data_IF_816607714256
#
_entry.id   IF_816607714256
#
_cell.length_a   1.000
_cell.length_b   1.000
_cell.length_c   1.000
_cell.angle_alpha   90.00
_cell.angle_beta   90.00
_cell.angle_gamma   90.00
#
_symmetry.space_group_name_H-M   'P 1'
#
loop_
_entity.id
_entity.type
_entity.pdbx_description
1 polymer ?
#
# COMPACT_ATOMS: atom_id res chain seq x y z
N UNK A 1 21.56 -18.40 8.45
CA UNK A 1 21.54 -17.45 7.35
C UNK A 1 20.59 -16.22 7.62
N UNK A 2 21.32 -15.11 7.06
CA UNK A 2 21.25 -13.83 7.52
C UNK A 2 19.47 -13.58 7.23
N UNK A 3 18.71 -13.17 8.17
CA UNK A 3 16.93 -13.28 7.96
C UNK A 3 16.91 -11.47 7.52
N UNK A 4 16.33 -11.40 6.64
CA UNK A 4 15.73 -10.08 6.65
C UNK A 4 14.15 -10.22 7.38
N UNK A 5 14.35 -8.26 8.25
CA UNK A 5 13.26 -8.12 8.53
C UNK A 5 12.11 -7.06 8.08
N UNK A 6 11.14 -7.04 7.23
CA UNK A 6 10.27 -6.06 6.79
C UNK A 6 9.10 -5.47 7.55
N UNK A 7 9.18 -4.22 7.86
CA UNK A 7 8.32 -3.59 8.52
C UNK A 7 7.14 -2.59 7.87
N UNK A 8 6.29 -3.53 8.01
CA UNK A 8 4.70 -3.35 7.20
C UNK A 8 4.73 -4.21 6.41
N UNK A 9 3.04 -4.64 5.98
CA UNK A 9 2.44 -5.68 5.03
C UNK A 9 2.08 -4.55 4.32
N UNK A 10 2.38 -3.61 3.51
CA UNK A 10 1.50 -3.07 2.16
C UNK A 10 2.13 -3.08 1.23
N UNK A 11 1.60 -2.51 -0.04
CA UNK A 11 2.18 -3.29 -1.42
C UNK A 11 4.03 -3.33 -1.24
N UNK A 12 4.15 -2.15 -0.77
CA UNK A 12 6.05 -2.17 -0.95
C UNK A 12 6.88 -3.27 0.06
N UNK A 13 6.14 -3.34 0.93
CA UNK A 13 6.13 -4.62 2.01
C UNK A 13 6.55 -6.17 1.68
N UNK A 14 5.03 -6.27 1.06
CA UNK A 14 4.30 -7.79 0.33
C UNK A 14 5.47 -7.94 -0.75
N UNK A 15 5.46 -6.74 -1.82
CA UNK A 15 6.63 -7.26 -3.00
C UNK A 15 7.73 -7.00 -3.22
N UNK A 16 8.18 -6.36 -1.97
CA UNK A 16 10.01 -6.63 -1.28
C UNK A 16 10.11 -8.23 -0.68
N UNK A 17 9.27 -8.81 0.22
CA UNK A 17 9.30 -9.80 0.83
C UNK A 17 9.29 -11.11 -0.42
N UNK A 18 8.38 -10.87 -1.46
CA UNK A 18 8.04 -11.72 -2.52
C UNK A 18 9.66 -12.02 -3.23
N UNK A 19 9.62 -10.77 -3.62
CA UNK A 19 10.94 -10.93 -4.31
C UNK A 19 12.58 -11.37 -3.39
N UNK A 20 12.74 -11.02 -2.36
CA UNK A 20 13.66 -11.24 -1.76
C UNK A 20 13.41 -12.94 -1.36
N UNK A 21 12.24 -13.31 -0.73
CA UNK A 21 11.64 -14.95 -0.78
C UNK A 21 12.60 -15.61 -2.32
N UNK A 22 11.79 -15.16 -3.37
CA UNK A 22 12.19 -15.93 -4.95
C UNK A 22 13.63 -15.51 -4.97
N UNK A 23 14.94 -14.94 -4.36
CA UNK A 23 16.13 -14.93 -4.33
C UNK A 23 16.79 -15.53 -3.18
N UNK A 24 15.89 -16.84 -2.72
CA UNK A 24 16.16 -17.68 -1.73
C UNK A 24 16.71 -16.72 -0.50
N UNK A 25 16.40 -15.45 0.19
CA UNK A 25 16.93 -14.58 0.84
C UNK A 25 15.53 -14.74 2.19
N UNK A 26 15.59 -15.32 2.98
CA UNK A 26 14.89 -15.43 4.31
C UNK A 26 14.67 -14.11 4.72
N UNK A 27 13.18 -14.05 4.83
CA UNK A 27 12.45 -12.82 5.51
C UNK A 27 11.17 -12.89 6.16
N UNK A 28 11.28 -11.92 7.33
CA UNK A 28 9.61 -12.26 7.66
C UNK A 28 9.10 -10.66 7.63
N UNK A 29 8.01 -10.65 7.51
CA UNK A 29 6.99 -9.29 7.25
C UNK A 29 6.50 -9.29 8.62
N UNK A 30 6.86 -8.09 9.06
CA UNK A 30 6.25 -7.80 10.72
C UNK A 30 4.73 -6.78 10.48
N UNK A 31 3.48 -7.33 10.44
CA UNK A 31 2.02 -6.08 9.94
C UNK A 31 1.45 -6.07 11.42
N UNK A 32 0.97 -4.77 11.84
CA UNK A 32 0.33 -4.94 13.08
C UNK A 32 -1.53 -4.96 12.81
N UNK A 33 -1.28 -5.70 11.77
CA UNK A 33 -2.63 -5.87 11.61
C UNK A 33 -3.12 -7.55 10.35
N UNK A 34 -4.06 -7.99 10.73
CA UNK A 34 -4.26 -9.08 9.82
C UNK A 34 -5.32 -8.93 9.00
N UNK A 35 -4.60 -9.32 7.92
CA UNK A 35 -5.36 -9.83 6.29
C UNK A 35 -6.87 -10.20 6.27
N UNK A 36 -7.79 -10.04 5.77
CA UNK A 36 -7.36 -8.79 4.71
C UNK A 36 -8.00 -7.96 5.49
N UNK A 37 -7.57 -6.18 5.48
CA UNK A 37 -8.11 -4.66 5.82
C UNK A 37 -8.54 -3.96 4.82
N UNK A 38 -9.19 -2.87 5.18
CA UNK A 38 -9.02 -1.85 4.79
C UNK A 38 -7.99 -0.69 4.80
N UNK A 39 -7.23 0.04 3.86
CA UNK A 39 -6.63 1.38 3.72
C UNK A 39 -6.91 2.06 3.32
N UNK A 40 -7.04 3.50 3.67
CA UNK A 40 -7.22 4.84 3.44
C UNK A 40 -6.41 5.31 1.89
N UNK A 41 -7.10 4.93 0.56
CA UNK A 41 -5.95 5.11 -0.93
C UNK A 41 -7.00 5.33 -1.75
N UNK A 42 -6.74 6.11 -3.10
CA UNK A 42 -7.85 6.45 -4.17
C UNK A 42 -8.02 4.64 -4.79
N UNK A 43 -6.87 4.26 -4.65
CA UNK A 43 -7.14 2.35 -5.30
C UNK A 43 -7.46 2.28 -6.64
N UNK A 44 -6.91 3.35 -6.92
CA UNK A 44 -6.20 3.51 -8.78
C UNK A 44 -4.91 2.88 -8.73
N UNK A 45 -4.59 2.37 -9.61
CA UNK A 45 -3.04 1.91 -9.70
C UNK A 45 -2.83 2.31 -11.25
N UNK A 46 -1.64 3.25 -11.59
CA UNK A 46 -0.88 2.94 -13.28
C UNK A 46 -0.76 2.21 -13.66
N UNK A 47 -1.16 1.75 -15.17
CA UNK A 47 -0.70 0.85 -16.28
C UNK A 47 1.08 0.63 -16.19
N UNK A 48 1.69 1.89 -15.74
CA UNK A 48 2.98 1.94 -15.75
C UNK A 48 3.46 0.89 -14.55
N UNK A 49 2.48 0.59 -14.08
CA UNK A 49 3.55 -0.88 -13.05
C UNK A 49 2.73 -1.96 -13.82
N UNK A 50 1.96 -2.40 -14.72
CA UNK A 50 1.51 -3.56 -15.22
C UNK A 50 2.59 -4.54 -15.66
N UNK A 51 3.72 -4.20 -16.46
CA UNK A 51 4.64 -4.56 -17.48
C UNK A 51 5.73 -5.23 -15.80
N UNK A 52 5.82 -4.46 -14.42
CA UNK A 52 5.99 -5.06 -13.73
C UNK A 52 5.38 -6.54 -13.06
N UNK A 53 3.69 -6.24 -12.90
CA UNK A 53 3.22 -6.64 -11.91
C UNK A 53 3.14 -8.19 -12.47
N UNK A 54 2.87 -7.88 -14.20
CA UNK A 54 2.53 -9.51 -15.13
C UNK A 54 4.17 -10.12 -14.84
N UNK A 55 4.97 -9.49 -14.99
CA UNK A 55 6.48 -10.17 -14.94
C UNK A 55 6.86 -10.61 -13.99
N UNK A 56 6.30 -10.16 -12.66
CA UNK A 56 6.51 -10.97 -11.33
C UNK A 56 5.27 -11.74 -11.05
N UNK A 57 4.17 -12.01 -11.97
CA UNK A 57 2.83 -12.83 -11.45
C UNK A 57 2.70 -12.44 -10.44
N UNK A 58 1.97 -10.86 -10.85
CA UNK A 58 1.33 -10.48 -9.09
C UNK A 58 0.12 -9.58 -9.68
N UNK A 59 0.20 -9.46 -10.98
CA UNK A 59 -0.80 -8.88 -11.73
C UNK A 59 -2.13 -9.41 -11.35
N UNK A 60 -3.34 -9.07 -10.79
CA UNK A 60 -4.51 -9.41 -9.92
C UNK A 60 -5.58 -9.51 -11.12
N UNK A 61 -5.38 -10.56 -12.14
CA UNK A 61 -6.15 -10.69 -13.06
C UNK A 61 -7.35 -11.75 -12.56
N UNK A 62 -7.56 -12.19 -11.68
CA UNK A 62 -8.89 -12.72 -11.42
C UNK A 62 -9.88 -12.21 -10.57
N UNK A 63 -9.34 -10.71 -10.53
CA UNK A 63 -10.51 -10.09 -9.76
C UNK A 63 -11.00 -9.01 -11.58
N UNK A 64 -10.51 -9.37 -12.21
CA UNK A 64 -11.43 -8.56 -13.46
C UNK A 64 -11.55 -6.86 -13.30
N UNK A 65 -10.29 -6.58 -12.68
CA UNK A 65 -9.99 -5.42 -12.43
C UNK A 65 -10.54 -4.15 -13.35
N UNK A 66 -11.31 -3.33 -12.98
CA UNK A 66 -12.15 -2.24 -14.26
C UNK A 66 -10.78 -1.03 -14.89
N UNK A 67 -10.79 -0.84 -16.21
CA UNK A 67 -9.75 -0.42 -16.39
C UNK A 67 -9.92 1.10 -16.84
N UNK A 68 -9.53 2.11 -16.09
CA UNK A 68 -9.45 3.33 -16.49
C UNK A 68 -8.27 4.21 -17.25
N UNK A 69 -9.22 4.69 -18.31
CA UNK A 69 -8.35 5.59 -19.03
C UNK A 69 -9.06 7.26 -19.58
N UNK A 70 -10.46 7.39 -18.74
CA UNK A 70 -10.69 8.36 -18.97
C UNK A 70 -10.66 9.30 -17.25
N UNK A 71 -10.37 10.67 -17.23
CA UNK A 71 -10.67 11.37 -16.32
C UNK A 71 -11.10 12.48 -15.91
N UNK A 72 -12.13 12.44 -15.15
CA UNK A 72 -13.01 13.80 -15.07
C UNK A 72 -12.41 14.96 -13.93
N UNK A 73 -12.63 15.97 -13.90
CA UNK A 73 -12.35 17.02 -13.04
C UNK A 73 -13.37 17.99 -12.97
N UNK A 74 -13.55 18.26 -12.08
CA UNK A 74 -15.03 19.26 -11.90
C UNK A 74 -14.40 20.67 -10.79
N UNK A 75 -15.00 21.66 -11.16
CA UNK A 75 -14.27 22.92 -10.13
C UNK A 75 -15.26 23.28 -9.36
N UNK A 76 -15.22 23.83 -8.47
CA UNK A 76 -15.97 24.40 -6.76
C UNK A 76 -17.27 24.98 -7.62
N UNK A 77 -17.63 25.41 -8.77
CA UNK A 77 -18.75 25.98 -9.40
C UNK A 77 -19.54 24.89 -10.17
N UNK A 78 -19.16 23.55 -9.91
CA UNK A 78 -20.03 22.31 -11.27
C UNK A 78 -19.89 22.12 -12.58
N UNK A 79 -18.89 22.92 -13.08
CA UNK A 79 -18.20 22.91 -14.39
C UNK A 79 -17.18 21.79 -14.35
N UNK A 80 -17.30 20.81 -15.01
CA UNK A 80 -16.35 19.37 -15.03
C UNK A 80 -15.94 19.38 -17.02
N UNK A 81 -14.94 19.01 -17.08
CA UNK A 81 -13.82 18.46 -18.06
C UNK A 81 -13.67 17.17 -17.97
N UNK A 82 -13.73 15.97 -18.97
CA UNK A 82 -13.08 15.00 -19.35
C UNK A 82 -11.95 14.86 -20.33
N UNK A 83 -11.17 14.30 -19.61
CA UNK A 83 -9.78 14.47 -20.79
C UNK A 83 -10.07 12.58 -20.78
N UNK A 84 -8.78 12.00 -21.73
CA UNK A 84 -8.30 10.90 -22.08
C UNK A 84 -6.89 10.65 -20.80
N UNK A 85 -6.91 9.28 -20.34
CA UNK A 85 -5.76 8.95 -19.41
C UNK A 85 -5.28 7.94 -20.66
N UNK A 86 -3.92 8.50 -21.19
CA UNK A 86 -3.12 7.74 -22.15
C UNK A 86 -2.62 6.79 -22.04
N UNK A 87 -1.92 6.66 -20.41
CA UNK A 87 -1.18 5.17 -20.17
C UNK A 87 -2.43 4.67 -19.56
N UNK A 88 -3.29 5.25 -18.70
CA UNK A 88 -4.28 4.33 -17.95
C UNK A 88 -3.97 4.21 -16.48
N UNK A 89 -4.82 3.00 -16.21
CA UNK A 89 -4.50 2.35 -14.76
C UNK A 89 -5.86 1.61 -14.76
N UNK A 90 -5.84 0.89 -13.38
CA UNK A 90 -7.33 0.22 -13.43
C UNK A 90 -7.26 0.31 -11.73
N UNK A 91 -8.64 0.44 -11.56
CA UNK A 91 -9.08 -0.25 -10.06
C UNK A 91 -9.03 -1.23 -9.43
N UNK A 92 -8.71 -1.27 -7.82
CA UNK A 92 -8.54 -2.28 -7.37
C UNK A 92 -8.66 -2.39 -5.26
N UNK A 93 -9.38 -2.68 -5.19
CA UNK A 93 -9.29 -2.48 -3.39
C UNK A 93 -8.50 -2.65 -2.93
N UNK A 94 -8.03 -2.07 -1.71
CA UNK A 94 -6.54 -2.42 -1.06
C UNK A 94 -6.67 -3.89 -0.52
N UNK A 95 -8.23 -3.18 -0.14
CA UNK A 95 -8.81 -4.74 0.85
C UNK A 95 -8.22 -5.87 0.12
N UNK A 96 -8.74 -6.55 -1.71
CA UNK A 96 -8.24 -7.58 -2.44
C UNK A 96 -7.00 -7.84 -2.71
N UNK A 97 -6.44 -6.27 -3.20
CA UNK A 97 -4.75 -6.37 -3.45
C UNK A 97 -3.76 -7.00 -2.48
N UNK A 98 -4.04 -6.30 -0.99
CA UNK A 98 -3.12 -6.75 0.00
C UNK A 98 -3.14 -8.23 0.25
N UNK A 99 -4.52 -8.33 0.29
CA UNK A 99 -4.54 -9.92 0.72
C UNK A 99 -4.01 -10.81 -0.59
N UNK A 100 -4.10 -10.55 -1.84
CA UNK A 100 -3.96 -11.37 -2.70
C UNK A 100 -2.28 -11.25 -2.97
N UNK A 101 -2.09 -10.59 -2.56
CA UNK A 101 -0.23 -10.28 -2.62
C UNK A 101 0.29 -11.10 -1.75
N UNK A 102 -0.29 -10.99 0.00
CA UNK A 102 0.01 -11.21 1.07
C UNK A 102 0.06 -13.25 0.85
N UNK A 103 -0.98 -13.20 0.17
CA UNK A 103 -1.27 -14.98 0.26
C UNK A 103 0.10 -15.48 -1.25
N UNK A 104 0.40 -14.65 -2.15
CA UNK A 104 1.72 -14.72 -2.83
C UNK A 104 2.91 -14.84 -2.31
N UNK A 105 2.95 -14.02 -0.98
CA UNK A 105 4.43 -14.25 -0.17
C UNK A 105 4.18 -15.45 0.51
N UNK A 106 2.97 -16.14 1.14
CA UNK A 106 2.86 -16.81 1.11
C UNK A 106 3.60 -18.13 0.83
N UNK A 107 3.11 -18.24 0.14
CA UNK A 107 3.52 -19.03 -1.25
C UNK A 107 4.98 -19.24 -1.74
N UNK A 108 5.39 -17.87 -1.67
CA UNK A 108 6.70 -17.75 -1.80
C UNK A 108 7.57 -18.14 -0.61
N UNK A 109 7.12 -18.39 0.50
CA UNK A 109 8.09 -19.07 1.65
C UNK A 109 7.98 -17.55 3.00
N UNK A 110 7.60 -16.56 2.47
CA UNK A 110 7.74 -15.30 3.03
C UNK A 110 7.39 -15.63 5.02
N UNK A 111 7.69 -15.40 6.29
CA UNK A 111 7.37 -15.62 7.89
C UNK A 111 6.30 -14.14 7.48
N UNK A 112 5.38 -14.21 8.63
CA UNK A 112 4.71 -13.25 8.77
C UNK A 112 4.66 -12.98 10.28
N UNK A 113 4.87 -12.09 11.12
CA UNK A 113 4.27 -11.56 12.00
C UNK A 113 3.09 -10.99 12.28
N UNK A 114 1.80 -11.04 12.08
CA UNK A 114 0.63 -10.42 12.31
C UNK A 114 0.13 -10.19 13.54
N UNK A 115 -0.19 -9.09 13.72
CA UNK A 115 -1.19 -8.21 14.65
C UNK A 115 0.01 -8.08 15.88
N UNK A 116 1.05 -7.61 15.10
CA UNK A 116 2.66 -6.98 15.81
C UNK A 116 2.62 -5.65 15.14
N UNK A 117 2.85 -5.12 16.04
CA UNK A 117 3.11 -3.69 15.61
C UNK A 117 4.55 -3.38 16.39
N UNK A 118 5.32 -2.94 15.40
CA UNK A 118 7.14 -2.12 15.64
C UNK A 118 6.93 -0.94 16.08
N UNK A 119 7.40 -0.97 17.45
CA UNK A 119 7.89 0.31 18.40
C UNK A 119 8.85 0.97 17.88
N UNK A 120 10.27 0.22 18.49
CA UNK A 120 11.25 0.89 17.96
C UNK A 120 12.12 0.36 17.14
N UNK A 121 13.50 0.83 16.59
CA UNK A 121 13.97 -0.28 15.27
C UNK A 121 15.40 0.67 15.89
N UNK A 122 16.77 0.01 16.45
CA UNK A 122 17.82 0.40 17.27
C UNK A 122 19.04 -0.46 16.76
N UNK A 123 19.89 0.81 15.65
CA UNK A 123 20.86 -0.41 15.38
C UNK A 123 22.12 -0.37 16.38
N UNK A 124 22.92 -1.27 16.85
CA UNK A 124 23.72 -1.48 17.82
C UNK A 124 25.01 -2.68 17.00
N UNK A 125 26.03 -1.99 16.86
CA UNK A 125 26.92 -2.74 16.09
C UNK A 125 26.82 -3.92 15.06
N UNK A 126 26.02 -4.36 14.81
CA UNK A 126 26.29 -5.23 13.57
C UNK A 126 24.44 -5.99 13.32
N UNK A 127 23.86 -5.14 13.98
CA UNK A 127 22.45 -6.00 14.02
C UNK A 127 21.56 -4.58 14.59
N UNK A 128 20.28 -4.65 14.06
CA UNK A 128 18.86 -4.20 14.32
C UNK A 128 18.24 -5.21 15.24
N UNK A 129 18.04 -4.03 16.65
CA UNK A 129 16.90 -4.57 17.40
C UNK A 129 15.82 -3.81 17.32
N UNK A 130 14.65 -5.07 16.93
CA UNK A 130 13.25 -4.40 16.95
C UNK A 130 12.44 -5.00 18.05
N UNK A 131 12.09 -3.31 18.50
CA UNK A 131 11.27 -3.75 19.52
C UNK A 131 9.46 -3.92 18.86
N UNK A 132 9.11 -4.78 19.44
CA UNK A 132 7.51 -5.03 18.57
C UNK A 132 6.48 -5.29 20.00
N UNK A 133 5.32 -4.55 20.07
CA UNK A 133 4.20 -5.35 20.77
C UNK A 133 4.66 -6.26 22.19
N UNK A 134 4.83 -7.22 21.20
CA UNK A 134 4.76 -8.88 21.75
C UNK A 134 6.35 -9.20 22.38
N UNK A 135 7.26 -8.77 21.35
CA UNK A 135 8.70 -9.55 21.74
C UNK A 135 9.83 -8.45 21.30
N UNK A 136 10.73 -8.63 21.66
CA UNK A 136 12.34 -8.19 21.09
C UNK A 136 12.68 -9.11 19.38
N UNK A 137 12.76 -8.80 18.20
CA UNK A 137 13.74 -9.49 17.06
C UNK A 137 15.14 -8.97 16.94
N UNK A 138 16.08 -9.69 16.50
CA UNK A 138 16.90 -9.07 15.96
C UNK A 138 17.10 -9.29 14.33
N UNK A 139 18.05 -8.47 13.69
CA UNK A 139 18.37 -8.87 12.16
C UNK A 139 19.24 -7.66 11.84
N UNK A 140 20.22 -8.67 11.21
CA UNK A 140 21.22 -8.01 10.37
C UNK A 140 21.07 -6.88 9.02
N UNK A 141 19.66 -6.53 9.10
CA UNK A 141 18.98 -6.28 7.40
C UNK A 141 17.56 -6.05 8.25
N UNK A 142 16.78 -4.75 8.20
CA UNK A 142 15.52 -4.17 7.65
C UNK A 142 15.28 -3.38 7.15
N UNK A 143 13.68 -3.45 6.56
CA UNK A 143 13.70 -2.99 5.49
C UNK A 143 12.08 -2.21 6.14
N UNK A 144 12.43 -0.63 6.01
CA UNK A 144 11.13 0.55 6.51
C UNK A 144 10.13 0.41 5.71
N UNK A 145 8.80 -0.73 5.38
CA UNK A 145 7.96 -0.44 4.36
C UNK A 145 5.98 -0.07 4.94
N UNK A 146 6.56 0.84 6.45
CA UNK A 146 5.73 0.73 7.17
C UNK A 146 5.12 2.21 6.82
N UNK A 147 5.14 2.55 6.06
CA UNK A 147 4.04 3.75 4.97
C UNK A 147 4.29 5.03 6.03
N UNK A 148 3.35 5.83 5.79
CA UNK A 148 3.03 7.29 6.55
C UNK A 148 2.49 7.10 8.00
N UNK A 149 2.80 7.96 8.56
CA UNK A 149 2.29 8.13 10.25
C UNK A 149 2.49 7.22 11.32
N UNK A 150 3.69 6.36 11.04
CA UNK A 150 3.71 5.18 11.87
C UNK A 150 4.36 5.59 13.25
N UNK A 151 4.23 5.05 14.39
CA UNK A 151 4.92 5.42 15.89
C UNK A 151 6.28 5.41 15.13
N UNK A 152 7.04 4.74 14.32
CA UNK A 152 8.30 4.65 13.93
C UNK A 152 9.04 6.03 13.10
N UNK A 153 7.93 6.60 12.47
CA UNK A 153 8.04 8.01 12.19
C UNK A 153 8.33 9.15 13.23
N UNK A 154 7.72 9.30 13.95
CA UNK A 154 7.55 9.52 15.10
C UNK A 154 9.16 9.22 16.17
N UNK A 155 9.59 7.81 16.44
CA UNK A 155 10.09 7.42 16.85
C UNK A 155 11.78 7.64 16.45
N UNK A 156 11.83 7.34 14.78
CA UNK A 156 13.02 8.43 13.99
C UNK A 156 13.51 9.36 13.89
N UNK A 157 12.65 10.53 14.91
CA UNK A 157 12.02 11.63 14.61
C UNK A 157 12.32 12.73 13.24
N UNK A 158 11.50 11.81 12.47
CA UNK A 158 11.22 12.25 10.41
C UNK A 158 11.14 13.69 11.11
N UNK A 159 11.45 14.78 10.28
CA UNK A 159 11.17 15.96 9.40
C UNK A 159 9.63 16.44 9.48
N UNK A 160 9.10 15.43 8.37
CA UNK A 160 8.15 15.50 7.60
C UNK A 160 6.40 15.58 8.70
N UNK A 161 7.28 14.79 9.92
CA UNK A 161 5.95 14.45 10.83
C UNK A 161 5.60 15.35 12.00
N UNK A 162 6.89 16.04 11.81
CA UNK A 162 6.54 17.79 12.96
C UNK A 162 6.05 18.58 12.15
N UNK A 163 5.57 18.54 10.53
CA UNK A 163 4.74 19.21 10.26
C UNK A 163 3.15 18.76 9.96
N UNK A 164 2.11 19.86 11.14
CA UNK A 164 0.83 19.38 10.68
C UNK A 164 0.19 19.59 9.53
N UNK A 165 -0.84 18.55 8.88
CA UNK A 165 -1.45 18.87 7.79
C UNK A 165 -2.81 19.10 8.08
N UNK A 166 -3.58 20.09 7.92
CA UNK A 166 -5.06 20.49 8.19
C UNK A 166 -5.95 19.43 7.30
N UNK A 167 -5.32 18.51 6.77
CA UNK A 167 -6.23 17.66 5.86
C UNK A 167 -6.48 16.49 6.40
N UNK A 168 -7.38 15.89 6.39
CA UNK A 168 -8.18 14.53 6.49
C UNK A 168 -8.48 13.74 5.76
N UNK A 169 -8.23 12.74 5.36
CA UNK A 169 -8.81 11.89 4.12
C UNK A 169 -9.62 10.88 4.56
N UNK A 170 -10.91 10.75 4.19
CA UNK A 170 -11.99 9.96 4.31
C UNK A 170 -11.97 8.88 3.28
N UNK A 171 -12.04 7.44 3.47
CA UNK A 171 -12.41 6.65 2.02
C UNK A 171 -13.86 5.97 2.34
N UNK A 172 -14.75 5.47 1.40
CA UNK A 172 -16.36 4.64 1.47
C UNK A 172 -15.91 3.51 0.21
N UNK A 173 -16.77 2.85 0.54
CA UNK A 173 -16.35 1.54 -0.53
C UNK A 173 -18.16 2.15 -1.01
N UNK A 174 -18.72 2.20 -2.17
CA UNK A 174 -20.13 2.96 -2.20
C UNK A 174 -20.71 1.89 -3.18
N UNK A 175 -21.78 1.40 -2.85
CA UNK A 175 -22.56 0.92 -4.66
C UNK A 175 -23.29 1.92 -4.80
N UNK A 176 -23.05 2.53 -6.49
CA UNK A 176 -23.51 3.47 -7.34
C UNK A 176 -23.48 3.71 -8.59
N UNK A 177 -23.76 4.01 -9.33
CA UNK A 177 -23.72 4.16 -10.68
C UNK A 177 -22.80 4.81 -11.35
N UNK A 178 -21.60 4.39 -11.69
CA UNK A 178 -20.37 5.27 -12.01
C UNK A 178 -19.42 4.43 -13.36
N UNK A 179 -19.61 5.00 -14.70
CA UNK A 179 -18.85 4.63 -15.28
C UNK A 179 -17.42 4.06 -15.11
N UNK A 180 -17.55 2.38 -15.80
CA UNK A 180 -16.27 1.71 -15.23
C UNK A 180 -14.90 2.54 -15.64
N UNK A 181 -14.90 3.21 -16.53
CA UNK A 181 -13.44 3.57 -17.13
C UNK A 181 -13.01 4.77 -16.93
N UNK A 182 -13.82 5.12 -15.85
CA UNK A 182 -13.68 6.97 -15.66
C UNK A 182 -13.40 6.86 -14.32
N UNK A 183 -12.02 7.91 -13.89
CA UNK A 183 -11.48 8.50 -12.61
C UNK A 183 -12.28 9.39 -12.23
N UNK A 184 -12.98 10.62 -11.32
CA UNK A 184 -13.33 11.58 -11.00
C UNK A 184 -13.00 11.97 -9.65
N UNK A 185 -12.39 13.56 -10.06
CA UNK A 185 -12.00 14.02 -8.77
C UNK A 185 -12.94 15.53 -9.02
N UNK A 186 -14.03 15.55 -7.80
CA UNK A 186 -14.87 17.02 -7.56
C UNK A 186 -14.47 17.39 -6.49
N UNK A 187 -14.09 18.82 -6.97
CA UNK A 187 -13.68 19.41 -5.82
C UNK A 187 -14.49 20.57 -5.43
N UNK A 188 -14.20 20.77 -4.09
CA UNK A 188 -16.05 21.71 -3.28
C UNK A 188 -14.45 22.79 -2.74
N UNK A 189 -14.89 23.74 -1.80
CA UNK A 189 -14.18 24.49 -0.81
C UNK A 189 -13.56 23.92 -0.08
N UNK A 190 -12.50 24.09 0.33
CA UNK A 190 -11.38 23.16 1.29
C UNK A 190 -11.37 21.96 1.29
N UNK A 191 -11.54 21.32 -0.22
CA UNK A 191 -11.19 19.62 -0.25
C UNK A 191 -11.50 19.63 -2.00
N UNK A 192 -11.51 18.32 -1.84
CA UNK A 192 -11.99 17.16 -2.94
C UNK A 192 -12.60 16.22 -3.04
N UNK A 193 -13.36 15.15 -3.11
CA UNK A 193 -13.85 14.35 -3.68
C UNK A 193 -13.61 13.70 -4.82
N UNK A 194 -12.95 12.45 -4.61
CA UNK A 194 -12.24 11.20 -5.87
C UNK A 194 -13.39 10.12 -6.23
N UNK A 195 -13.63 9.65 -7.01
CA UNK A 195 -14.53 8.50 -7.36
C UNK A 195 -14.14 7.64 -8.54
N UNK A 196 -13.35 6.64 -8.37
CA UNK A 196 -13.93 5.45 -9.36
C UNK A 196 -14.03 4.26 -9.11
N UNK A 197 -14.05 3.38 -10.24
CA UNK A 197 -14.48 2.16 -9.70
C UNK A 197 -13.59 0.73 -9.16
N UNK A 198 -13.70 0.11 -8.52
CA UNK A 198 -12.77 -0.84 -8.06
C UNK A 198 -13.81 -2.51 -8.48
N UNK A 199 -13.27 -3.61 -8.16
CA UNK A 199 -13.60 -4.77 -8.47
C UNK A 199 -15.20 -5.42 -7.87
#
# INVERSE_FOLDING_TARGET
>A
MKRVIVIGGGLAGLIASIRLARWNIACTVVEKKKYPFHRVCGEYISNETVPFLQKEGLYPETFDPPQINRFQLSSVNGNSTTLPLDLGGFGISRYQFDHFLYEKAKEAGVDFLLDTEVETVDFTGDTFEIKTSNRSIAAPIVIGAFGKRSRLDHYLDREFFKRRSPYVGVKYHVHTHHPSNLIALHNFRGGYCGISNIE
#
